data_IF_639141612675
#
_entry.id   IF_639141612675
#
_cell.length_a   1.000
_cell.length_b   1.000
_cell.length_c   1.000
_cell.angle_alpha   90.00
_cell.angle_beta   90.00
_cell.angle_gamma   90.00
#
_symmetry.space_group_name_H-M   'P 1'
#
loop_
_entity.id
_entity.type
_entity.pdbx_description
1 polymer ?
#
# COMPACT_ATOMS: atom_id res chain seq x y z
N UNK A 1 6.49 -20.46 -13.70
CA UNK A 1 6.14 -19.05 -11.92
C UNK A 1 5.86 -17.63 -12.42
N UNK A 2 4.97 -16.60 -12.33
CA UNK A 2 5.36 -15.11 -12.41
C UNK A 2 6.22 -14.59 -11.91
N UNK A 3 6.87 -13.99 -12.71
CA UNK A 3 7.87 -12.53 -11.86
C UNK A 3 7.71 -11.90 -11.12
N UNK A 4 8.08 -11.65 -9.93
CA UNK A 4 7.86 -10.66 -9.22
C UNK A 4 7.42 -9.19 -9.60
N UNK A 5 7.93 -8.67 -10.47
CA UNK A 5 7.87 -7.43 -11.32
C UNK A 5 6.07 -7.76 -11.98
N UNK A 6 5.97 -9.12 -12.63
CA UNK A 6 4.54 -9.23 -12.93
C UNK A 6 3.58 -9.17 -11.76
N UNK A 7 3.77 -9.98 -10.84
CA UNK A 7 2.99 -9.84 -9.69
C UNK A 7 2.52 -8.45 -9.23
N UNK A 8 3.56 -7.48 -8.86
CA UNK A 8 3.07 -6.23 -9.04
C UNK A 8 2.63 -5.52 -9.75
N UNK A 9 2.84 -5.23 -10.88
CA UNK A 9 1.90 -5.12 -11.67
C UNK A 9 0.42 -5.80 -12.27
N UNK A 10 0.28 -6.89 -11.72
CA UNK A 10 -1.14 -7.30 -11.65
C UNK A 10 -1.75 -6.49 -10.27
N UNK A 11 -0.88 -6.52 -9.10
CA UNK A 11 -1.09 -5.89 -8.02
C UNK A 11 -2.16 -4.63 -7.86
N UNK A 12 -0.88 -3.35 -8.91
CA UNK A 12 -0.82 -2.82 -9.26
C UNK A 12 -2.56 -2.25 -10.12
N UNK A 13 -2.42 -3.39 -11.05
CA UNK A 13 -4.24 -3.24 -11.60
C UNK A 13 -5.22 -3.19 -10.74
N UNK A 14 -5.24 -4.38 -10.13
CA UNK A 14 -6.04 -4.84 -9.01
C UNK A 14 -6.40 -2.92 -7.99
N UNK A 15 -5.37 -2.72 -7.45
CA UNK A 15 -5.75 -1.41 -6.89
C UNK A 15 -6.33 -0.32 -7.45
N UNK A 16 -5.76 -0.45 -9.05
CA UNK A 16 -6.35 0.77 -9.26
C UNK A 16 -7.69 0.51 -10.12
N UNK A 17 -7.81 -0.79 -10.38
CA UNK A 17 -9.84 -1.29 -10.52
C UNK A 17 -10.30 -0.83 -8.88
N UNK A 18 -9.63 -1.08 -7.82
CA UNK A 18 -10.71 -0.99 -6.49
C UNK A 18 -10.75 0.45 -6.63
N UNK A 19 -10.23 1.32 -6.84
CA UNK A 19 -10.08 2.94 -6.91
C UNK A 19 -10.95 3.04 -8.18
N UNK A 20 -11.25 2.74 -9.43
CA UNK A 20 -12.15 3.04 -10.28
C UNK A 20 -13.74 2.87 -9.94
N UNK A 21 -13.94 1.82 -8.96
CA UNK A 21 -15.10 1.21 -8.73
C UNK A 21 -15.81 2.05 -7.54
N UNK A 22 -14.35 2.42 -6.96
CA UNK A 22 -15.58 2.83 -5.61
C UNK A 22 -15.34 4.61 -5.67
N UNK A 23 -14.77 5.14 -7.23
CA UNK A 23 -14.67 6.88 -7.65
C UNK A 23 -16.19 7.01 -7.59
N UNK A 24 -17.01 6.26 -8.09
CA UNK A 24 -18.54 7.38 -8.49
C UNK A 24 -19.35 7.18 -6.74
N UNK A 25 -18.66 6.47 -6.02
CA UNK A 25 -19.84 6.36 -4.82
C UNK A 25 -19.49 7.77 -4.20
N UNK A 26 -20.80 8.11 -3.71
CA UNK A 26 -21.00 9.72 -3.04
C UNK A 26 -20.31 9.49 -1.46
N UNK A 27 -19.24 10.59 -1.65
CA UNK A 27 -18.23 10.22 -0.36
C UNK A 27 -18.85 10.74 0.87
N UNK A 28 -18.53 9.32 1.84
CA UNK A 28 -19.46 9.45 2.87
C UNK A 28 -18.38 10.19 4.09
N UNK A 29 -17.41 10.20 3.69
CA UNK A 29 -16.46 10.93 4.61
C UNK A 29 -14.90 11.12 3.94
N UNK A 30 -14.77 12.56 4.91
CA UNK A 30 -13.45 12.87 4.03
C UNK A 30 -12.22 13.43 4.97
N UNK A 31 -11.48 13.09 5.41
CA UNK A 31 -10.44 13.56 5.98
C UNK A 31 -10.08 15.05 5.53
N UNK A 32 -10.45 16.04 6.49
CA UNK A 32 -9.58 17.56 6.03
C UNK A 32 -9.02 17.76 6.88
N UNK A 33 -7.84 18.18 6.19
CA UNK A 33 -6.67 18.32 6.78
C UNK A 33 -6.81 19.84 6.90
N UNK A 34 -6.73 21.07 7.69
CA UNK A 34 -6.86 22.56 7.64
C UNK A 34 -4.98 22.82 7.73
N UNK A 35 -5.58 23.93 6.28
CA UNK A 35 -3.73 24.33 6.54
C UNK A 35 -4.02 25.33 5.65
N UNK A 36 -3.19 26.45 6.76
CA UNK A 36 -3.45 28.16 6.81
C UNK A 36 -4.92 28.47 6.20
N UNK A 37 -5.84 27.67 7.06
CA UNK A 37 -7.17 28.52 6.83
C UNK A 37 -8.11 27.81 5.93
N UNK A 38 -7.55 26.65 4.79
CA UNK A 38 -7.73 26.23 3.83
C UNK A 38 -8.36 24.80 3.82
N UNK A 39 -9.12 24.73 4.12
CA UNK A 39 -9.52 22.78 4.36
C UNK A 39 -9.25 21.65 3.00
N UNK A 40 -8.70 21.15 3.11
CA UNK A 40 -8.41 20.04 2.15
C UNK A 40 -9.01 18.52 2.52
N UNK A 41 -9.91 18.30 2.00
CA UNK A 41 -10.61 16.81 1.79
C UNK A 41 -10.39 15.67 1.01
N UNK A 42 -9.83 14.80 1.62
CA UNK A 42 -9.31 13.43 0.97
C UNK A 42 -10.64 12.16 1.42
N UNK A 43 -11.19 11.82 0.62
CA UNK A 43 -11.81 10.42 0.92
C UNK A 43 -10.50 9.61 0.90
N UNK A 44 -11.39 8.33 1.95
CA UNK A 44 -10.44 7.14 1.65
C UNK A 44 -10.66 6.25 0.86
N UNK A 45 -11.39 6.33 -0.56
CA UNK A 45 -11.19 5.64 -1.77
C UNK A 45 -10.17 6.15 -2.42
N UNK A 46 -9.43 7.30 -2.21
CA UNK A 46 -8.30 7.56 -2.89
C UNK A 46 -7.47 6.53 -2.70
N UNK A 47 -7.23 6.11 -1.33
CA UNK A 47 -5.87 5.50 -1.37
C UNK A 47 -5.40 4.56 -2.29
N UNK A 48 -6.36 3.97 -3.19
CA UNK A 48 -6.30 3.19 -3.78
C UNK A 48 -5.69 3.26 -5.71
N UNK A 49 -5.61 4.70 -5.62
CA UNK A 49 -4.40 5.31 -6.75
C UNK A 49 -3.37 5.10 -6.47
N UNK A 50 -2.71 6.15 -5.07
CA UNK A 50 -1.62 6.17 -4.70
C UNK A 50 -0.63 4.99 -4.49
N UNK A 51 -1.16 3.94 -3.77
CA UNK A 51 -0.88 2.43 -3.71
C UNK A 51 -1.09 1.79 -4.78
N UNK A 52 -1.82 2.13 -5.91
CA UNK A 52 -1.52 1.29 -7.22
C UNK A 52 -0.58 2.09 -7.90
N UNK A 53 -0.14 2.91 -8.09
CA UNK A 53 1.16 3.97 -8.55
C UNK A 53 2.33 3.40 -8.10
N UNK A 54 2.10 2.91 -6.34
CA UNK A 54 3.52 2.68 -5.92
C UNK A 54 3.80 1.04 -6.36
N UNK A 55 2.82 0.25 -6.51
CA UNK A 55 3.15 -1.04 -6.79
C UNK A 55 3.26 -1.08 -8.64
N UNK A 56 3.43 0.04 -9.38
CA UNK A 56 2.84 0.28 -10.87
C UNK A 56 4.36 0.42 -10.43
N UNK A 57 4.71 1.65 -10.13
CA UNK A 57 6.97 1.87 -10.17
C UNK A 57 7.61 0.60 -9.55
N UNK A 58 6.95 -0.06 -8.65
CA UNK A 58 7.45 -1.14 -7.83
C UNK A 58 7.74 -2.61 -9.13
N UNK A 59 6.69 -3.11 -9.61
CA UNK A 59 6.90 -3.63 -10.93
C UNK A 59 7.84 -3.08 -11.92
N UNK A 60 8.03 -1.84 -12.28
CA UNK A 60 9.09 -1.22 -13.10
C UNK A 60 10.14 -1.59 -12.72
N UNK A 61 10.41 -1.01 -11.30
CA UNK A 61 11.85 -1.45 -11.07
C UNK A 61 12.56 -2.90 -10.59
N UNK A 62 11.25 -4.21 -10.31
CA UNK A 62 11.62 -5.23 -10.76
C UNK A 62 11.72 -5.29 -12.56
N UNK A 63 11.43 -4.96 -12.88
CA UNK A 63 11.67 -5.35 -14.33
C UNK A 63 13.12 -4.93 -14.95
N UNK A 64 13.37 -3.24 -14.40
CA UNK A 64 14.66 -2.73 -15.22
C UNK A 64 15.48 -2.75 -14.23
N UNK A 65 15.67 -3.06 -12.98
CA UNK A 65 16.93 -3.24 -12.37
C UNK A 65 18.07 -4.30 -12.54
N UNK A 66 17.51 -5.35 -12.99
CA UNK A 66 18.33 -6.29 -13.37
C UNK A 66 19.30 -5.78 -14.49
N UNK A 67 18.28 -5.45 -15.45
CA UNK A 67 19.46 -5.04 -16.35
C UNK A 67 19.72 -3.59 -16.71
N UNK A 68 19.67 -2.82 -15.58
CA UNK A 68 20.08 -1.22 -16.01
C UNK A 68 21.01 -0.99 -14.57
N UNK A 69 21.13 -1.56 -13.34
CA UNK A 69 21.77 -1.98 -12.51
C UNK A 69 22.49 -2.98 -12.16
N UNK A 70 22.14 -4.07 -13.01
CA UNK A 70 22.79 -5.47 -12.49
C UNK A 70 22.69 -5.97 -11.42
N UNK A 71 21.10 -5.52 -10.65
CA UNK A 71 21.02 -6.06 -9.37
C UNK A 71 20.19 -7.22 -9.13
N UNK A 72 20.95 -8.32 -8.36
CA UNK A 72 19.91 -9.19 -9.33
C UNK A 72 19.33 -9.60 -7.23
N UNK A 73 18.58 -9.70 -6.83
CA UNK A 73 17.83 -9.50 -5.76
C UNK A 73 17.44 -10.99 -5.55
N UNK A 74 17.96 -11.62 -4.28
CA UNK A 74 17.59 -13.29 -4.01
C UNK A 74 15.74 -13.27 -4.69
N UNK A 75 15.40 -14.08 -4.86
CA UNK A 75 14.35 -14.60 -5.08
C UNK A 75 13.46 -14.82 -3.46
N UNK A 76 14.30 -15.15 -2.72
CA UNK A 76 13.36 -14.89 -1.43
C UNK A 76 12.82 -13.95 -1.06
N UNK A 77 14.04 -12.78 -1.24
CA UNK A 77 14.04 -11.38 -0.60
C UNK A 77 12.53 -10.68 -1.39
N UNK A 78 12.70 -10.79 -2.76
CA UNK A 78 11.90 -10.49 -3.79
C UNK A 78 9.95 -10.82 -3.53
N UNK A 79 10.22 -12.20 -3.33
CA UNK A 79 8.79 -12.77 -2.91
C UNK A 79 8.16 -12.21 -2.06
N UNK A 80 9.08 -12.32 -0.58
CA UNK A 80 8.94 -11.67 0.91
C UNK A 80 8.23 -10.21 0.80
N UNK A 81 9.13 -9.56 -0.05
CA UNK A 81 8.88 -8.00 0.12
C UNK A 81 7.43 -7.73 -0.79
N UNK A 82 7.19 -8.66 -1.82
CA UNK A 82 5.81 -8.98 -2.51
C UNK A 82 4.65 -8.98 -1.72
N UNK A 83 4.83 -9.88 -0.79
CA UNK A 83 3.71 -10.26 -0.17
C UNK A 83 3.65 -9.60 1.01
N UNK A 84 4.54 -8.90 1.70
CA UNK A 84 4.49 -8.12 2.62
C UNK A 84 4.12 -6.90 2.33
N UNK A 85 4.25 -6.19 1.49
CA UNK A 85 3.48 -5.18 0.36
C UNK A 85 2.23 -5.09 0.05
N UNK A 86 2.00 -6.55 -0.66
CA UNK A 86 0.90 -6.57 -1.12
C UNK A 86 -0.33 -7.31 -0.18
N UNK A 87 -0.29 -7.86 0.40
CA UNK A 87 -1.18 -8.13 2.06
C UNK A 87 -1.49 -7.10 2.70
N UNK A 88 -0.07 -6.43 3.20
CA UNK A 88 -0.62 -5.17 3.86
C UNK A 88 -1.43 -3.88 3.51
N UNK A 89 -0.84 -4.05 2.12
CA UNK A 89 -2.08 -2.74 1.00
C UNK A 89 -3.06 -2.95 0.76
N UNK A 90 -3.46 -4.26 0.44
CA UNK A 90 -4.50 -4.83 0.75
C UNK A 90 -5.69 -4.77 2.01
N UNK A 91 -4.78 -5.40 3.51
CA UNK A 91 -5.46 -5.52 4.23
C UNK A 91 -5.88 -3.57 4.26
N UNK A 92 -5.17 -2.79 4.40
CA UNK A 92 -5.05 -1.53 4.40
C UNK A 92 -6.18 -0.66 3.77
N UNK A 93 -6.24 -1.07 2.57
CA UNK A 93 -7.43 -0.78 1.49
C UNK A 93 -8.80 -0.97 1.56
N UNK A 94 -9.17 -2.00 2.39
CA UNK A 94 -10.41 -2.70 3.32
C UNK A 94 -11.01 -2.24 4.16
N UNK A 95 -9.99 -1.91 5.34
CA UNK A 95 -9.86 -1.06 6.33
C UNK A 95 -10.46 0.46 6.40
N UNK A 96 -9.53 0.72 5.55
CA UNK A 96 -9.54 2.65 5.35
C UNK A 96 -11.31 2.94 4.98
N UNK A 97 -11.64 2.20 4.14
CA UNK A 97 -13.42 2.62 4.22
C UNK A 97 -13.93 2.55 5.69
N UNK A 98 -13.91 1.10 6.37
CA UNK A 98 -14.24 0.97 7.55
C UNK A 98 -14.37 1.66 8.41
N UNK A 99 -12.90 2.75 8.79
CA UNK A 99 -13.03 4.05 9.33
C UNK A 99 -14.17 4.48 9.22
N UNK A 100 -14.17 5.20 8.26
CA UNK A 100 -14.84 6.03 7.55
C UNK A 100 -16.64 5.73 8.04
N UNK A 101 -17.08 4.37 8.20
CA UNK A 101 -18.33 4.37 8.12
C UNK A 101 -18.55 4.20 10.22
N UNK A 102 -17.60 4.44 10.88
CA UNK A 102 -17.63 4.98 12.31
C UNK A 102 -17.80 6.45 12.67
N UNK A 103 -19.35 6.93 11.97
CA UNK A 103 -19.82 7.95 12.37
C UNK A 103 -20.06 7.89 13.88
N UNK A 104 -20.65 8.80 14.53
CA UNK A 104 -20.88 8.71 16.55
C UNK A 104 -21.69 7.88 16.61
N UNK A 105 -22.59 8.07 15.28
CA UNK A 105 -24.11 7.51 16.21
C UNK A 105 -23.52 5.92 15.85
N UNK A 106 -22.94 5.39 14.84
CA UNK A 106 -22.60 4.02 14.83
C UNK A 106 -21.28 3.37 15.68
N UNK A 107 -20.78 4.40 16.14
CA UNK A 107 -19.28 3.93 17.58
C UNK A 107 -20.00 3.98 18.60
N UNK A 108 -21.62 4.10 19.27
CA UNK A 108 -22.68 3.77 20.23
C UNK A 108 -23.27 2.63 19.84
N UNK A 109 -23.42 1.81 18.53
CA UNK A 109 -24.18 0.57 18.28
C UNK A 109 -22.92 -0.24 18.50
N UNK A 110 -21.60 -0.22 17.70
CA UNK A 110 -20.79 -1.13 17.18
C UNK A 110 -19.79 -1.29 19.07
N UNK A 111 -19.47 -0.22 19.87
CA UNK A 111 -18.79 -0.04 21.10
C UNK A 111 -17.26 0.12 20.23
N UNK A 112 -16.63 1.04 21.44
CA UNK A 112 -15.34 1.55 21.13
C UNK A 112 -14.48 0.52 20.83
N UNK A 113 -14.46 -0.64 21.61
CA UNK A 113 -13.46 -1.35 21.22
C UNK A 113 -13.61 -2.22 19.60
N UNK A 114 -14.38 -2.18 19.25
CA UNK A 114 -14.67 -2.35 17.81
C UNK A 114 -13.74 -1.19 17.37
N UNK A 115 -14.19 -0.16 17.45
CA UNK A 115 -13.81 0.75 16.84
C UNK A 115 -12.36 1.58 16.77
N UNK A 116 -11.53 1.02 18.26
CA UNK A 116 -9.80 0.81 18.21
C UNK A 116 -9.21 -0.18 17.66
N UNK A 117 -10.17 -1.57 17.42
CA UNK A 117 -9.20 -3.00 17.05
C UNK A 117 -9.28 -2.71 15.34
N UNK A 118 -10.13 -2.09 14.53
CA UNK A 118 -10.01 -1.46 12.87
C UNK A 118 -9.07 -0.67 12.86
N UNK A 119 -9.02 0.22 13.76
CA UNK A 119 -7.67 1.69 13.69
C UNK A 119 -6.61 1.42 13.90
N UNK A 120 -6.34 -0.08 15.14
CA UNK A 120 -5.05 -0.61 15.39
C UNK A 120 -4.40 -1.49 14.07
N UNK A 121 -5.55 -2.13 13.52
CA UNK A 121 -5.55 -3.11 12.58
C UNK A 121 -4.66 -2.09 11.20
N UNK A 122 -5.40 -1.03 10.78
CA UNK A 122 -5.08 0.23 9.75
C UNK A 122 -3.87 0.24 9.96
N UNK A 123 -3.43 0.67 11.20
CA UNK A 123 -1.76 1.42 11.36
C UNK A 123 -0.83 0.54 11.25
N UNK A 124 -1.31 -0.94 11.92
CA UNK A 124 -0.29 -1.71 12.12
C UNK A 124 0.11 -2.27 10.07
N UNK A 125 -1.24 -2.00 9.59
CA UNK A 125 -1.15 -2.79 7.97
C UNK A 125 -0.07 -1.67 7.41
N UNK A 126 -0.64 -0.19 7.43
CA UNK A 126 0.46 1.09 7.00
C UNK A 126 1.99 0.52 7.45
N UNK A 127 2.09 0.50 8.81
CA UNK A 127 3.37 0.44 8.95
C UNK A 127 3.90 -0.77 8.60
N UNK A 128 3.43 -2.26 8.56
CA UNK A 128 3.95 -3.13 7.59
C UNK A 128 4.48 -2.78 6.06
N UNK A 129 3.35 -2.08 5.42
CA UNK A 129 3.76 -1.76 3.98
C UNK A 129 5.04 -0.65 3.71
N UNK A 130 4.92 0.36 4.98
CA UNK A 130 5.82 1.26 5.05
C UNK A 130 8.13 0.46 5.31
N UNK A 131 7.49 -0.90 6.32
CA UNK A 131 8.46 -1.65 6.62
C UNK A 131 8.96 -2.74 5.31
N UNK A 132 8.12 -2.78 4.50
CA UNK A 132 8.52 -3.65 3.29
C UNK A 132 9.34 -2.68 2.15
N UNK A 133 8.56 -1.57 2.19
CA UNK A 133 9.27 -0.25 1.30
C UNK A 133 11.07 -0.36 1.50
N UNK A 134 10.75 -0.35 3.10
CA UNK A 134 12.72 0.03 3.68
C UNK A 134 13.64 -1.45 3.37
N UNK A 135 12.90 -2.86 3.93
CA UNK A 135 13.53 -3.96 2.95
C UNK A 135 13.99 -3.94 1.67
N UNK A 136 12.92 -3.42 0.99
CA UNK A 136 13.13 -3.15 -0.57
C UNK A 136 14.47 -2.30 -0.56
N UNK A 137 14.34 -1.33 -0.36
CA UNK A 137 15.53 -0.42 -0.43
C UNK A 137 16.94 -1.01 0.07
N UNK A 138 16.63 -1.15 0.94
CA UNK A 138 17.83 -1.88 2.08
C UNK A 138 18.88 -2.97 1.01
N UNK A 139 17.68 -4.25 0.52
CA UNK A 139 17.87 -5.02 -0.44
C UNK A 139 18.69 -4.69 -1.95
N UNK A 140 17.97 -3.66 -2.27
CA UNK A 140 19.22 -2.57 -3.82
C UNK A 140 20.04 -2.42 -3.10
N UNK A 141 20.04 -1.98 -1.80
CA UNK A 141 21.88 -0.97 -1.60
C UNK A 141 22.65 -2.19 -1.49
N UNK A 142 22.57 -3.43 -0.58
CA UNK A 142 23.02 -4.66 -0.51
C UNK A 142 23.51 -5.10 -1.56
N UNK A 143 22.81 -5.39 -2.29
CA UNK A 143 22.88 -6.06 -3.97
C UNK A 143 24.13 -5.12 -4.87
N UNK A 144 23.75 -4.07 -4.86
CA UNK A 144 24.87 -2.68 -5.43
C UNK A 144 26.17 -2.87 -4.79
N UNK A 145 26.59 -3.33 -3.51
CA UNK A 145 27.58 -3.08 -2.81
C UNK A 145 28.01 -4.47 -3.25
N UNK A 146 27.24 -5.41 -2.35
CA UNK A 146 28.06 -7.28 -2.54
C UNK A 146 27.53 -7.91 -3.97
N UNK A 147 26.67 -7.53 -4.83
CA UNK A 147 26.42 -8.58 -5.87
C UNK A 147 27.07 -8.48 -7.08
N UNK A 148 28.32 -7.13 -7.27
CA UNK A 148 29.56 -7.48 -7.91
C UNK A 148 30.61 -8.45 -8.21
N UNK A 149 30.52 -9.06 -7.11
CA UNK A 149 31.40 -9.45 -6.80
C UNK A 149 31.14 -11.07 -7.04
N UNK A 150 30.31 -11.31 -7.77
CA UNK A 150 30.00 -13.58 -7.49
C UNK A 150 29.92 -13.12 -9.30
#
# INVERSE_FOLDING_TARGET
MLSVGKLFAIAAILALMIGFIRWPQPQTGFYTITIKNRAYGFGSDYWAFPIGAIFATLAAAYYWFPFVLSLNLGRFVSQFHFWLSAVSAFVFLFLAPAWQAFTPTRTAILGERSFFAVLLMAAISALLFLLAQVIFVAACVWSGFYGRNV
#
